data_IF_790836275797
#
_entry.id   IF_790836275797
#
_cell.length_a   1.000
_cell.length_b   1.000
_cell.length_c   1.000
_cell.angle_alpha   90.00
_cell.angle_beta   90.00
_cell.angle_gamma   90.00
#
_symmetry.space_group_name_H-M   'P 1'
#
loop_
_entity.id
_entity.type
_entity.pdbx_description
1 polymer ?
#
# COMPACT_ATOMS: atom_id res chain seq x y z
N UNK A 1 22.18 8.46 -7.71
CA UNK A 1 22.07 7.55 -6.87
C UNK A 1 20.60 6.99 -7.17
N UNK A 2 20.08 6.32 -8.09
CA UNK A 2 18.75 6.16 -7.88
C UNK A 2 17.95 5.22 -6.67
N UNK A 3 18.87 4.90 -6.12
CA UNK A 3 18.56 4.00 -5.13
C UNK A 3 18.34 4.80 -3.79
N UNK A 4 19.01 5.80 -3.65
CA UNK A 4 19.05 6.53 -2.30
C UNK A 4 17.19 7.24 -2.44
N UNK A 5 16.75 7.86 -3.69
CA UNK A 5 15.78 8.63 -3.67
C UNK A 5 14.50 7.62 -3.80
N UNK A 6 14.41 6.15 -4.51
CA UNK A 6 14.09 5.14 -4.23
C UNK A 6 13.32 4.65 -2.85
N UNK A 7 14.62 4.19 -2.22
CA UNK A 7 14.68 4.10 -0.50
C UNK A 7 13.73 4.98 0.39
N UNK A 8 13.94 6.44 0.20
CA UNK A 8 13.42 7.71 0.79
C UNK A 8 12.02 7.52 0.40
N UNK A 9 11.88 7.25 -1.00
CA UNK A 9 10.26 7.61 -1.27
C UNK A 9 9.43 6.33 -0.76
N UNK A 10 10.46 5.13 -0.93
CA UNK A 10 9.48 3.39 0.37
C UNK A 10 9.08 3.85 1.44
N UNK A 11 10.62 4.45 2.17
CA UNK A 11 10.09 5.07 3.80
C UNK A 11 9.32 5.67 3.90
N UNK A 12 9.21 6.80 3.22
CA UNK A 12 8.04 7.63 3.39
C UNK A 12 6.69 6.92 3.19
N UNK A 13 6.42 5.68 2.32
CA UNK A 13 5.62 5.35 2.36
C UNK A 13 5.12 4.37 3.35
N UNK A 14 6.46 3.60 3.79
CA UNK A 14 6.30 3.09 5.00
C UNK A 14 5.68 3.29 5.99
N UNK A 15 6.28 5.05 6.19
CA UNK A 15 6.15 6.12 7.80
C UNK A 15 4.36 5.92 7.52
N UNK A 16 4.04 6.14 6.16
CA UNK A 16 2.38 6.85 5.93
C UNK A 16 1.86 5.61 6.26
N UNK A 17 2.04 3.95 5.89
CA UNK A 17 1.31 2.99 6.51
C UNK A 17 1.19 2.46 8.06
N UNK A 18 2.68 3.00 8.69
CA UNK A 18 2.94 2.59 9.77
C UNK A 18 1.30 3.83 10.76
N UNK A 19 1.77 4.89 10.42
CA UNK A 19 1.11 5.98 10.62
C UNK A 19 -0.27 6.17 10.57
N UNK A 20 -1.09 5.26 9.61
CA UNK A 20 -2.48 5.02 9.15
C UNK A 20 -2.56 3.53 9.98
N UNK A 21 -1.87 2.88 10.37
CA UNK A 21 -2.26 1.72 10.95
C UNK A 21 -3.03 1.84 12.79
N UNK A 22 -2.48 3.27 12.78
CA UNK A 22 -3.48 3.15 14.21
C UNK A 22 -4.31 3.97 14.21
N UNK A 23 -5.16 4.13 13.02
CA UNK A 23 -6.47 4.08 13.06
C UNK A 23 -7.30 4.07 13.58
N UNK A 24 -8.61 5.13 14.16
CA UNK A 24 -9.61 5.06 15.39
C UNK A 24 -10.55 5.54 14.58
N UNK A 25 -12.03 4.49 15.49
CA UNK A 25 -13.13 5.43 14.83
C UNK A 25 -13.13 6.78 15.28
N UNK A 26 -12.29 7.64 16.02
CA UNK A 26 -12.25 9.69 16.39
C UNK A 26 -11.44 10.04 15.57
N UNK A 27 -11.10 9.20 14.31
CA UNK A 27 -10.43 9.67 13.88
C UNK A 27 -11.24 10.74 12.67
N UNK A 28 -10.89 12.11 12.88
CA UNK A 28 -11.56 13.16 11.44
C UNK A 28 -10.82 13.19 10.58
N UNK A 29 -11.59 13.96 9.64
CA UNK A 29 -10.76 14.23 8.04
C UNK A 29 -9.28 14.57 8.14
N UNK A 30 -9.31 15.51 9.04
CA UNK A 30 -8.08 16.73 9.50
C UNK A 30 -6.75 15.81 9.80
N UNK A 31 -7.30 14.64 10.85
CA UNK A 31 -5.94 13.43 11.33
C UNK A 31 -5.19 12.70 10.17
N UNK A 32 -6.09 12.84 8.62
CA UNK A 32 -5.44 11.98 7.95
C UNK A 32 -4.59 12.99 7.02
N UNK A 33 -4.55 14.57 6.92
CA UNK A 33 -3.84 15.17 5.99
C UNK A 33 -2.15 15.49 6.31
N UNK A 34 -1.92 15.08 7.18
CA UNK A 34 -0.74 14.60 7.64
C UNK A 34 0.33 13.08 7.24
N UNK A 35 -0.20 12.16 7.19
CA UNK A 35 -0.23 11.44 6.45
C UNK A 35 -0.30 11.16 5.21
N UNK A 36 -1.36 11.91 4.13
CA UNK A 36 -1.69 12.41 2.92
C UNK A 36 -0.48 12.77 2.44
N UNK A 37 -0.24 13.66 2.90
CA UNK A 37 0.86 14.75 2.79
C UNK A 37 2.35 13.60 2.32
N UNK A 38 2.65 13.03 3.40
CA UNK A 38 3.58 11.71 3.16
C UNK A 38 3.66 11.02 1.97
N UNK A 39 2.18 10.45 1.82
CA UNK A 39 2.49 9.38 0.30
C UNK A 39 2.22 10.15 -0.74
N UNK A 40 2.04 11.50 -0.93
CA UNK A 40 1.87 12.67 -2.27
C UNK A 40 3.46 12.63 -2.73
N UNK A 41 4.42 12.61 -1.55
CA UNK A 41 5.43 12.93 -1.38
C UNK A 41 6.27 11.57 -2.15
N UNK A 42 6.21 10.87 -1.71
CA UNK A 42 7.04 9.49 -1.47
C UNK A 42 6.63 8.53 -2.55
N UNK A 43 5.12 8.64 -3.02
CA UNK A 43 4.66 8.04 -4.62
C UNK A 43 5.38 8.38 -5.51
N UNK A 44 5.85 9.82 -6.20
CA UNK A 44 6.44 9.64 -7.47
C UNK A 44 8.06 9.60 -7.02
N UNK A 45 8.26 9.83 -5.62
CA UNK A 45 9.96 9.22 -5.21
C UNK A 45 10.30 7.74 -5.38
N UNK A 46 9.21 7.08 -5.20
CA UNK A 46 9.21 5.71 -5.56
C UNK A 46 9.32 5.63 -7.58
N UNK A 47 7.85 5.25 -7.69
CA UNK A 47 7.77 5.79 -9.18
C UNK A 47 9.03 6.28 -10.01
N UNK A 48 9.61 7.47 -10.22
CA UNK A 48 10.03 7.96 -11.07
C UNK A 48 11.70 7.67 -11.05
N UNK A 49 12.15 6.96 -9.86
CA UNK A 49 13.34 6.15 -10.21
C UNK A 49 13.20 4.70 -10.49
N UNK A 50 12.03 4.03 -10.33
CA UNK A 50 11.68 2.52 -11.08
C UNK A 50 11.18 2.91 -12.90
N UNK A 51 10.71 3.84 -12.95
CA UNK A 51 11.05 4.22 -14.35
C UNK A 51 11.81 4.29 -15.05
N UNK A 52 12.56 5.64 -14.49
CA UNK A 52 13.93 5.21 -15.39
C UNK A 52 15.01 4.10 -14.96
N UNK A 53 14.81 3.56 -14.28
CA UNK A 53 15.74 1.98 -14.16
C UNK A 53 15.26 0.94 -15.46
N UNK A 54 13.82 1.30 -15.51
CA UNK A 54 13.39 0.38 -17.05
C UNK A 54 13.48 0.26 -18.13
N UNK A 55 13.93 2.34 -18.55
CA UNK A 55 13.50 2.72 -19.57
C UNK A 55 14.90 3.11 -20.03
N UNK A 56 15.92 3.33 -18.84
CA UNK A 56 17.67 3.79 -19.00
C UNK A 56 18.31 2.58 -19.56
N UNK A 57 17.89 1.63 -19.84
CA UNK A 57 18.60 0.26 -20.15
C UNK A 57 18.34 0.06 -21.30
N UNK A 58 17.80 0.50 -22.01
CA UNK A 58 16.55 0.14 -23.46
C UNK A 58 17.46 1.00 -24.67
N UNK A 59 17.53 0.15 -25.81
CA UNK A 59 17.48 1.58 -27.08
C UNK A 59 16.53 2.23 -27.12
N UNK A 60 17.04 3.60 -27.57
CA UNK A 60 15.97 4.41 -28.55
C UNK A 60 14.96 3.73 -29.21
N UNK A 61 15.54 3.07 -29.98
CA UNK A 61 14.40 2.33 -31.24
C UNK A 61 13.61 1.15 -30.35
N UNK A 62 13.22 0.83 -29.11
CA UNK A 62 12.97 -0.12 -28.82
C UNK A 62 12.22 0.54 -27.80
N UNK A 63 12.12 1.98 -27.16
CA UNK A 63 11.73 3.02 -26.28
C UNK A 63 10.24 2.45 -26.64
N UNK A 64 9.53 2.75 -28.01
CA UNK A 64 7.71 2.22 -27.72
C UNK A 64 7.42 0.87 -27.33
N UNK A 65 8.39 0.30 -27.52
CA UNK A 65 7.96 -1.80 -27.29
C UNK A 65 8.12 -1.52 -25.94
N UNK A 66 9.11 -1.06 -24.94
CA UNK A 66 9.54 -0.76 -23.65
C UNK A 66 8.71 -0.37 -22.95
N UNK A 67 7.76 1.00 -23.57
CA UNK A 67 6.73 0.98 -22.60
C UNK A 67 5.32 0.56 -22.78
N UNK A 68 5.04 0.02 -23.81
CA UNK A 68 4.12 -0.95 -24.16
C UNK A 68 4.19 -1.75 -22.67
N UNK A 69 5.37 -3.10 -23.06
CA UNK A 69 5.64 -3.65 -22.02
C UNK A 69 5.67 -3.22 -20.40
N UNK A 70 6.27 -2.56 -20.15
CA UNK A 70 6.43 -1.70 -18.82
C UNK A 70 4.66 -1.33 -18.16
N UNK A 71 3.67 -0.80 -19.21
CA UNK A 71 2.18 -0.93 -19.05
C UNK A 71 1.53 -1.86 -18.82
N UNK A 72 1.85 -2.56 -19.75
CA UNK A 72 0.84 -4.20 -19.44
C UNK A 72 1.51 -4.73 -18.14
N UNK A 73 2.89 -4.73 -17.84
CA UNK A 73 3.43 -5.67 -16.41
C UNK A 73 2.98 -4.94 -15.12
N UNK A 74 2.43 -3.52 -15.67
CA UNK A 74 2.31 -2.63 -14.57
C UNK A 74 0.39 -2.93 -14.16
N UNK A 75 -0.34 -2.74 -15.48
CA UNK A 75 -1.55 -3.01 -15.06
C UNK A 75 -1.92 -4.44 -14.40
N UNK A 76 -1.13 -5.38 -14.73
CA UNK A 76 -1.21 -6.79 -14.70
C UNK A 76 -1.00 -6.90 -13.42
N UNK A 77 0.23 -6.49 -12.66
CA UNK A 77 0.48 -6.15 -11.17
C UNK A 77 -0.66 -5.73 -10.53
N UNK A 78 -1.40 -4.46 -10.93
CA UNK A 78 -2.61 -3.41 -10.30
C UNK A 78 -3.82 -4.27 -10.03
N UNK A 79 -3.57 -5.12 -11.39
CA UNK A 79 -4.96 -6.22 -11.29
C UNK A 79 -4.86 -7.40 -9.73
N UNK A 80 -3.93 -8.06 -9.73
CA UNK A 80 -3.30 -8.69 -9.28
C UNK A 80 -3.53 -7.81 -7.42
N UNK A 81 -2.86 -6.93 -7.28
CA UNK A 81 -3.05 -6.43 -6.19
C UNK A 81 -3.87 -6.43 -5.37
N UNK A 82 -5.04 -5.52 -6.72
CA UNK A 82 -6.39 -5.25 -6.19
C UNK A 82 -7.12 -6.57 -5.53
N UNK A 83 -6.66 -8.05 -6.44
CA UNK A 83 -7.59 -8.90 -5.70
C UNK A 83 -6.89 -9.55 -4.48
N UNK A 84 -5.84 -9.64 -4.38
CA UNK A 84 -5.20 -9.78 -2.93
C UNK A 84 -5.70 -8.84 -1.80
N UNK A 85 -6.04 -7.72 -2.12
CA UNK A 85 -6.46 -6.63 -1.01
C UNK A 85 -8.01 -7.47 -1.22
N UNK A 86 -8.50 -7.44 -2.11
CA UNK A 86 -9.88 -7.45 -1.91
C UNK A 86 -9.90 -8.76 -1.01
N UNK A 87 -9.48 -9.82 -1.10
CA UNK A 87 -9.41 -11.17 -0.40
C UNK A 87 -9.28 -10.66 1.08
N UNK A 88 -8.01 -10.06 1.28
CA UNK A 88 -7.84 -9.75 2.38
C UNK A 88 -8.68 -8.94 3.43
N UNK A 89 -9.23 -7.74 2.49
CA UNK A 89 -10.63 -7.46 3.01
C UNK A 89 -11.37 -8.33 3.66
N UNK A 90 -12.07 -8.94 2.55
CA UNK A 90 -13.22 -9.97 3.13
C UNK A 90 -12.77 -10.52 4.23
N UNK A 91 -11.44 -11.70 4.15
CA UNK A 91 -11.47 -12.62 5.42
C UNK A 91 -10.97 -11.88 6.32
N UNK A 92 -10.47 -10.74 7.17
CA UNK A 92 -10.02 -9.77 7.76
C UNK A 92 -11.45 -8.84 8.45
N UNK A 93 -12.29 -8.73 7.70
CA UNK A 93 -13.94 -7.96 8.09
C UNK A 93 -14.38 -9.20 8.54
N UNK A 94 -14.93 -10.65 8.00
CA UNK A 94 -14.87 -11.80 8.70
C UNK A 94 -14.72 -11.89 9.91
N UNK A 95 -13.46 -12.16 10.12
CA UNK A 95 -12.51 -12.19 11.32
C UNK A 95 -13.07 -11.29 12.38
N UNK A 96 -12.89 -10.08 12.25
CA UNK A 96 -13.00 -9.39 12.90
C UNK A 96 -14.60 -9.23 13.61
N UNK A 97 -15.74 -9.21 12.47
CA UNK A 97 -16.98 -9.11 12.78
C UNK A 97 -16.93 -10.63 13.94
N UNK A 98 -16.80 -11.43 13.12
CA UNK A 98 -16.80 -12.54 14.39
C UNK A 98 -16.42 -12.10 15.72
N UNK A 99 -15.60 -11.89 15.94
CA UNK A 99 -14.53 -11.31 16.78
C UNK A 99 -15.27 -10.87 17.82
N UNK A 100 -16.25 -9.72 17.28
CA UNK A 100 -16.68 -8.71 18.53
C UNK A 100 -18.29 -9.12 18.41
N UNK A 101 -18.88 -9.71 17.11
CA UNK A 101 -20.13 -10.40 18.09
C UNK A 101 -20.02 -11.34 19.09
N UNK A 102 -19.10 -12.33 19.48
CA UNK A 102 -18.60 -13.26 20.01
C UNK A 102 -18.65 -12.24 21.38
N UNK A 103 -17.45 -11.42 21.54
CA UNK A 103 -17.50 -10.37 22.84
C UNK A 103 -18.62 -9.94 22.92
N UNK A 104 -19.64 -9.98 22.75
CA UNK A 104 -20.72 -8.86 22.37
C UNK A 104 -21.84 -9.85 23.34
N UNK A 105 -21.76 -10.83 22.39
CA UNK A 105 -22.73 -11.97 22.93
C UNK A 105 -23.07 -12.70 24.49
N UNK A 106 -21.34 -11.85 24.90
CA UNK A 106 -21.53 -12.15 26.66
C UNK A 106 -21.63 -11.03 27.25
N UNK A 107 -22.09 -9.96 26.75
CA UNK A 107 -22.62 -9.28 27.36
C UNK A 107 -23.87 -8.24 27.20
N UNK A 108 -24.18 -8.36 28.93
CA UNK A 108 -25.42 -7.68 28.78
C UNK A 108 -26.15 -6.46 27.85
N UNK A 109 -25.60 -5.81 27.30
CA UNK A 109 -25.92 -5.01 26.35
C UNK A 109 -26.25 -5.13 24.92
N UNK A 110 -26.48 -6.27 25.09
CA UNK A 110 -27.00 -6.89 23.52
C UNK A 110 -28.16 -6.74 23.30
N UNK A 111 -28.85 -6.20 24.10
CA UNK A 111 -30.82 -6.67 24.13
C UNK A 111 -31.21 -5.23 24.14
N UNK A 112 -30.36 -3.78 24.23
CA UNK A 112 -30.90 -2.91 24.72
C UNK A 112 -31.22 -2.10 23.00
N UNK A 113 -30.46 -2.31 22.24
CA UNK A 113 -29.91 -1.14 21.57
C UNK A 113 -29.51 -1.90 20.04
N UNK A 114 -30.28 -2.80 19.83
CA UNK A 114 -30.02 -3.58 18.33
C UNK A 114 -29.24 -3.40 16.77
N UNK A 115 -30.07 -1.79 16.72
CA UNK A 115 -29.52 -1.49 14.98
C UNK A 115 -28.83 -0.65 15.52
N UNK A 116 -28.55 0.46 17.20
CA UNK A 116 -27.64 0.88 16.90
C UNK A 116 -26.21 0.36 17.24
N UNK A 117 -26.19 -1.11 18.12
CA UNK A 117 -25.25 -1.68 18.11
C UNK A 117 -24.61 -2.40 16.55
N UNK A 118 -25.13 -2.78 15.55
CA UNK A 118 -24.67 -3.45 14.38
C UNK A 118 -23.86 -2.42 13.54
N UNK A 119 -24.52 -1.13 13.41
CA UNK A 119 -24.38 0.29 13.27
C UNK A 119 -22.49 -0.05 13.82
N UNK A 120 -22.38 0.20 14.49
CA UNK A 120 -20.64 0.56 15.73
C UNK A 120 -20.50 -0.60 15.26
N UNK A 121 -20.85 -1.99 15.10
CA UNK A 121 -20.14 -3.10 15.03
C UNK A 121 -19.51 -3.02 13.45
N UNK A 122 -20.14 -2.79 12.70
CA UNK A 122 -19.92 -2.50 11.52
C UNK A 122 -18.36 -1.78 11.56
N UNK A 123 -18.70 -0.36 11.92
CA UNK A 123 -17.50 0.79 11.72
C UNK A 123 -16.49 0.25 12.50
N UNK A 124 -16.62 0.00 13.60
CA UNK A 124 -15.37 -0.85 14.40
C UNK A 124 -14.49 -1.86 13.42
N UNK A 125 -15.33 -2.88 12.74
CA UNK A 125 -14.92 -4.28 11.63
C UNK A 125 -14.00 -3.61 10.83
N UNK A 126 -14.66 -2.02 10.33
CA UNK A 126 -13.79 -1.58 8.92
C UNK A 126 -12.78 -1.05 9.66
N UNK A 127 -12.78 -0.32 10.52
CA UNK A 127 -11.67 -0.03 10.72
C UNK A 127 -10.93 -0.49 11.56
N UNK A 128 -10.60 -1.69 12.19
CA UNK A 128 -9.78 -2.94 12.10
C UNK A 128 -9.31 -3.53 11.05
N UNK A 129 -10.14 -3.82 10.40
CA UNK A 129 -9.68 -4.34 8.61
C UNK A 129 -8.72 -3.43 8.13
N UNK A 130 -9.06 -2.38 7.85
CA UNK A 130 -7.86 -1.24 7.46
C UNK A 130 -6.62 -1.24 8.26
N UNK A 131 -6.64 -1.00 9.42
CA UNK A 131 -5.37 -0.95 10.17
C UNK A 131 -4.78 -1.75 9.61
N UNK A 132 -5.35 -2.92 9.63
CA UNK A 132 -4.44 -4.56 9.34
C UNK A 132 -3.80 -4.56 7.57
N UNK A 133 -4.73 -3.50 7.01
CA UNK A 133 -4.30 -3.81 5.46
C UNK A 133 -3.39 -3.00 5.55
N UNK A 134 -3.08 -1.67 6.58
CA UNK A 134 -2.02 -0.87 6.47
C UNK A 134 -1.02 -1.58 6.95
N UNK A 135 -0.70 -2.33 7.80
CA UNK A 135 0.78 -3.00 8.57
C UNK A 135 0.81 -3.87 7.16
N UNK A 136 0.20 -4.73 6.29
CA UNK A 136 0.39 -5.52 5.13
C UNK A 136 1.41 -4.85 4.30
N UNK A 137 0.54 -3.85 4.05
CA UNK A 137 1.32 -2.87 3.20
C UNK A 137 2.52 -1.70 3.26
N UNK A 138 2.40 -2.07 4.93
CA UNK A 138 3.84 -1.50 5.23
C UNK A 138 5.21 -2.38 4.97
N UNK A 139 4.11 -4.03 5.27
CA UNK A 139 5.31 -5.25 5.30
C UNK A 139 5.74 -5.16 3.97
N UNK A 140 4.78 -4.83 3.03
CA UNK A 140 5.14 -4.95 1.66
C UNK A 140 5.95 -4.13 0.95
N UNK A 141 5.94 -3.10 1.67
CA UNK A 141 7.13 -1.85 1.43
C UNK A 141 8.31 -2.28 1.77
N UNK A 142 8.51 -2.42 2.91
CA UNK A 142 10.09 -2.91 3.73
C UNK A 142 10.12 -3.98 3.30
N UNK A 143 9.38 -5.18 2.71
CA UNK A 143 9.85 -6.00 1.28
C UNK A 143 10.71 -5.83 0.36
N UNK A 144 10.21 -4.65 -0.20
CA UNK A 144 10.88 -3.59 -1.28
C UNK A 144 11.88 -2.66 -1.03
N UNK A 145 12.21 -2.19 0.00
CA UNK A 145 13.45 -1.90 0.50
C UNK A 145 14.62 -2.82 0.57
N UNK A 146 14.24 -4.19 1.25
CA UNK A 146 15.26 -4.88 0.82
C UNK A 146 15.73 -5.59 -0.20
N UNK A 147 14.87 -5.49 -0.75
CA UNK A 147 15.36 -5.86 -2.30
C UNK A 147 15.97 -4.53 -3.53
N UNK A 148 15.82 -3.55 -2.62
CA UNK A 148 17.03 -2.12 -3.20
C UNK A 148 18.26 -2.35 -3.19
N UNK A 149 18.69 -3.35 -2.04
CA UNK A 149 20.08 -3.75 -2.06
C UNK A 149 20.43 -5.06 -3.13
N UNK A 150 19.95 -5.27 -3.63
CA UNK A 150 20.11 -5.77 -4.96
C UNK A 150 20.06 -5.44 -6.15
N UNK A 151 19.78 -3.92 -6.45
CA UNK A 151 19.78 -3.16 -7.50
C UNK A 151 20.79 -2.92 -7.89
N UNK A 152 20.82 -2.72 -8.72
CA UNK A 152 22.27 -2.04 -9.62
C UNK A 152 22.55 -0.88 -8.81
N UNK A 153 23.62 -0.04 -8.84
CA UNK A 153 23.79 1.24 -8.25
C UNK A 153 23.99 2.12 -9.37
N UNK A 154 24.53 1.70 -10.49
CA UNK A 154 24.63 2.92 -11.53
C UNK A 154 24.09 2.29 -13.38
N UNK A 155 22.87 3.06 -13.97
CA UNK A 155 22.33 2.62 -15.07
C UNK A 155 23.24 3.05 -15.75
N UNK A 156 24.53 2.50 -17.15
CA UNK A 156 24.89 3.32 -18.04
C UNK A 156 23.74 3.11 -19.60
N UNK A 157 23.87 4.10 -19.85
CA UNK A 157 23.04 4.46 -20.95
C UNK A 157 23.87 3.19 -22.30
N UNK A 158 23.22 2.35 -22.82
CA UNK A 158 23.53 1.61 -23.78
C UNK A 158 24.42 2.34 -24.70
N UNK A 159 26.17 1.82 -25.01
CA UNK A 159 27.07 2.60 -26.24
C UNK A 159 26.40 2.46 -27.57
N UNK A 160 26.54 4.00 -28.01
CA UNK A 160 26.02 3.63 -29.35
C UNK A 160 27.43 3.08 -30.41
N UNK A 161 26.69 2.22 -30.97
CA UNK A 161 27.18 1.09 -32.04
C UNK A 161 28.00 2.20 -32.94
N UNK A 162 29.62 2.04 -32.51
CA UNK A 162 30.52 2.38 -33.30
C UNK A 162 30.13 2.48 -34.68
#
# INVERSE_FOLDING_TARGET
DCRWVLGIGLSMLVLCCLGSSHLTSAWIRDDFYGWYLLQIFGQPMAVLPLLMLSTGSIQPIEGPFASAWFNTVKGLAAVIATAVLDTLTTQRGHFHSTMLVDRLGNSPLADADAPGLAHRLHEQTVVLTSSDLYVVMAGVAVALILLIFWMPTRIYPPRAPA
#
